data_IF_892457204104
#
_entry.id   IF_892457204104
#
_cell.length_a   1.000
_cell.length_b   1.000
_cell.length_c   1.000
_cell.angle_alpha   90.00
_cell.angle_beta   90.00
_cell.angle_gamma   90.00
#
_symmetry.space_group_name_H-M   'P 1'
#
loop_
_entity.id
_entity.type
_entity.pdbx_description
1 polymer ?
#
# COMPACT_ATOMS: atom_id res chain seq x y z
N UNK A 1 7.66 -12.72 -9.89
CA UNK A 1 6.59 -12.00 -8.85
C UNK A 1 7.18 -10.81 -8.35
N UNK A 2 6.91 -9.92 -8.86
CA UNK A 2 7.06 -8.47 -8.77
C UNK A 2 6.45 -7.91 -7.25
N UNK A 3 7.06 -7.31 -6.64
CA UNK A 3 6.24 -6.73 -5.40
C UNK A 3 5.52 -5.46 -5.62
N UNK A 4 4.60 -5.48 -5.36
CA UNK A 4 3.79 -4.22 -5.98
C UNK A 4 4.39 -2.76 -5.44
N UNK A 5 4.54 -2.74 -7.20
CA UNK A 5 5.39 -1.11 -7.41
C UNK A 5 4.59 -0.37 -7.24
N UNK A 6 3.61 -0.17 -6.46
CA UNK A 6 2.63 1.02 -6.90
C UNK A 6 2.66 1.73 -5.29
N UNK A 7 2.61 3.14 -5.40
CA UNK A 7 2.67 3.75 -4.12
C UNK A 7 1.05 3.23 -3.59
N UNK A 8 1.12 2.88 -2.64
CA UNK A 8 -0.34 2.18 -1.88
C UNK A 8 -1.00 3.46 -1.09
N UNK A 9 -1.38 4.62 -1.40
CA UNK A 9 -2.26 5.11 -0.34
C UNK A 9 -3.56 4.22 -0.15
N UNK A 10 -2.83 3.75 1.26
CA UNK A 10 -4.34 3.26 2.06
C UNK A 10 -5.33 3.97 2.30
N UNK A 11 -6.16 3.40 1.67
CA UNK A 11 -7.67 4.74 2.05
C UNK A 11 -8.21 5.09 1.29
N UNK A 12 -7.52 5.67 0.08
CA UNK A 12 -8.25 5.75 -1.59
C UNK A 12 -8.90 7.47 -1.56
N UNK A 13 -8.33 8.39 -0.52
CA UNK A 13 -9.15 9.70 -0.43
C UNK A 13 -9.40 10.39 -1.52
N UNK A 14 -8.82 10.05 -3.01
CA UNK A 14 -8.87 10.45 -3.81
C UNK A 14 -9.66 9.88 -5.01
N UNK A 15 -10.99 9.69 -5.42
CA UNK A 15 -12.03 9.35 -6.45
C UNK A 15 -11.30 9.84 -7.74
N UNK A 16 -11.04 8.76 -8.81
CA UNK A 16 -10.30 9.09 -9.81
C UNK A 16 -11.34 9.94 -11.08
N UNK A 17 -12.61 9.65 -10.26
CA UNK A 17 -13.92 10.42 -11.58
C UNK A 17 -14.03 11.86 -11.69
N UNK A 18 -12.92 12.46 -10.50
CA UNK A 18 -13.30 13.93 -10.40
C UNK A 18 -11.62 14.61 -9.60
N UNK A 19 -10.39 14.08 -9.89
CA UNK A 19 -9.62 14.63 -9.81
C UNK A 19 -9.01 15.28 -10.71
N UNK A 20 -8.10 16.31 -10.51
CA UNK A 20 -6.87 16.43 -11.50
C UNK A 20 -5.38 16.27 -10.83
N UNK A 21 -4.20 15.82 -11.86
CA UNK A 21 -3.33 14.71 -11.19
C UNK A 21 -2.37 15.49 -12.53
N UNK A 22 -1.30 15.75 -11.77
CA UNK A 22 -0.06 16.51 -12.46
C UNK A 22 1.15 15.84 -12.21
N UNK A 23 1.95 15.87 -13.16
CA UNK A 23 3.58 14.58 -13.17
C UNK A 23 4.14 15.39 -13.48
N UNK A 24 4.79 15.90 -13.06
CA UNK A 24 6.07 16.60 -13.32
C UNK A 24 7.30 16.11 -14.34
N UNK A 25 7.72 16.42 -15.26
CA UNK A 25 8.79 16.04 -15.86
C UNK A 25 9.74 15.31 -15.24
N UNK A 26 10.31 14.19 -15.37
CA UNK A 26 11.32 13.48 -14.37
C UNK A 26 12.39 13.78 -14.59
N UNK A 27 13.31 13.97 -13.79
CA UNK A 27 14.07 15.10 -13.50
C UNK A 27 15.30 14.13 -12.41
N UNK A 28 16.71 13.82 -12.99
CA UNK A 28 17.37 12.99 -12.53
C UNK A 28 17.15 11.66 -11.48
N UNK A 29 16.24 10.66 -12.21
CA UNK A 29 15.46 9.77 -12.30
C UNK A 29 14.15 10.06 -11.03
N UNK A 30 14.15 10.92 -10.61
CA UNK A 30 13.05 11.14 -9.74
C UNK A 30 11.86 11.84 -10.39
N UNK A 31 10.38 11.59 -10.20
CA UNK A 31 8.97 11.74 -10.58
C UNK A 31 8.29 12.33 -9.47
N UNK A 32 7.82 13.12 -9.38
CA UNK A 32 6.65 14.08 -8.58
C UNK A 32 5.62 14.07 -9.43
N UNK A 33 4.51 13.45 -8.63
CA UNK A 33 3.16 13.47 -9.04
C UNK A 33 2.37 14.30 -8.00
N UNK A 34 1.38 15.28 -8.30
CA UNK A 34 0.47 16.14 -7.61
C UNK A 34 -1.04 15.51 -7.89
N UNK A 35 -1.74 15.32 -6.90
CA UNK A 35 -3.24 15.43 -7.61
C UNK A 35 -3.78 16.26 -6.18
N UNK A 36 -5.60 16.81 -6.89
CA UNK A 36 -6.25 17.73 -6.29
C UNK A 36 -7.38 16.87 -6.42
N UNK A 37 -8.48 16.97 -5.64
CA UNK A 37 -9.80 16.83 -5.78
C UNK A 37 -10.60 17.61 -5.36
N UNK A 38 -11.47 18.36 -5.79
CA UNK A 38 -12.80 18.96 -5.57
C UNK A 38 -13.62 18.84 -4.48
N UNK A 39 -14.11 19.25 -3.74
CA UNK A 39 -15.06 18.80 -3.23
C UNK A 39 -16.82 17.75 -3.83
N UNK A 40 -16.68 16.46 -3.15
CA UNK A 40 -17.41 15.97 -4.02
C UNK A 40 -18.57 15.49 -2.73
N UNK A 41 -19.69 15.84 -3.12
CA UNK A 41 -20.76 15.89 -1.92
C UNK A 41 -21.04 14.37 -1.40
N UNK A 42 -20.85 13.38 -1.51
CA UNK A 42 -20.52 12.41 -0.90
C UNK A 42 -18.93 11.13 -1.12
N UNK A 43 -18.37 11.29 -0.11
CA UNK A 43 -17.53 10.10 0.15
C UNK A 43 -18.04 8.83 0.29
N UNK A 44 -17.36 7.88 -0.84
CA UNK A 44 -17.53 6.87 -0.63
C UNK A 44 -16.05 6.24 0.10
N UNK A 45 -15.68 5.46 1.45
CA UNK A 45 -14.90 4.83 1.77
C UNK A 45 -14.33 3.76 1.15
N UNK A 46 -13.00 3.54 0.96
CA UNK A 46 -12.82 2.36 -0.14
C UNK A 46 -13.24 0.77 0.55
N UNK A 47 -13.67 1.12 1.83
CA UNK A 47 -14.51 -0.11 2.55
C UNK A 47 -15.57 -0.11 2.18
N UNK A 48 -16.07 0.74 1.30
CA UNK A 48 -17.85 0.45 0.80
C UNK A 48 -19.00 1.32 2.06
N UNK A 49 -18.39 1.88 3.49
CA UNK A 49 -19.28 2.79 4.37
C UNK A 49 -19.01 4.14 3.56
N UNK A 50 -20.67 4.48 3.92
CA UNK A 50 -21.14 5.78 3.40
C UNK A 50 -21.01 6.31 4.58
N UNK A 51 -20.36 7.41 4.72
CA UNK A 51 -19.65 8.36 5.58
C UNK A 51 -20.82 9.51 4.94
N UNK A 52 -21.92 9.59 5.65
CA UNK A 52 -22.48 10.87 5.20
C UNK A 52 -22.03 12.14 5.81
N UNK A 53 -20.49 12.27 5.85
CA UNK A 53 -19.74 13.56 5.87
C UNK A 53 -19.86 14.15 5.02
N UNK A 54 -19.95 15.87 4.81
CA UNK A 54 -20.13 16.77 3.38
C UNK A 54 -18.32 16.30 3.21
N UNK A 55 -18.43 15.72 2.07
CA UNK A 55 -16.81 15.36 1.39
C UNK A 55 -15.98 16.69 1.61
N UNK A 56 -14.99 16.38 1.80
CA UNK A 56 -13.71 17.86 1.82
C UNK A 56 -12.87 17.93 0.26
N UNK A 57 -12.32 19.08 0.01
CA UNK A 57 -11.23 18.16 -1.05
C UNK A 57 -10.50 17.46 -0.19
N UNK A 58 -9.60 16.96 -1.33
CA UNK A 58 -8.57 16.34 -1.13
C UNK A 58 -7.45 16.78 -1.92
N UNK A 59 -5.95 16.45 -1.28
CA UNK A 59 -4.84 16.95 -2.52
C UNK A 59 -4.10 15.78 -1.62
N UNK A 60 -2.97 15.14 -2.60
CA UNK A 60 -2.11 14.91 -1.89
C UNK A 60 -0.35 14.75 -3.42
N UNK A 61 0.49 14.57 -2.53
CA UNK A 61 1.74 14.67 -3.44
C UNK A 61 2.60 13.58 -2.75
N UNK A 62 3.60 13.29 -4.16
CA UNK A 62 4.63 11.86 -4.13
C UNK A 62 5.30 12.13 -4.73
N UNK A 63 6.52 11.31 -4.27
CA UNK A 63 7.78 11.48 -5.23
C UNK A 63 8.37 10.23 -5.34
N UNK A 64 8.53 9.36 -6.38
CA UNK A 64 9.32 8.14 -6.84
C UNK A 64 10.88 8.34 -7.49
N UNK A 65 11.77 8.25 -6.77
CA UNK A 65 13.34 8.11 -6.94
C UNK A 65 13.97 6.77 -6.80
N UNK A 66 14.79 7.09 -8.31
CA UNK A 66 15.46 5.98 -9.24
C UNK A 66 16.93 6.54 -9.23
N UNK A 67 17.74 6.57 -8.83
CA UNK A 67 19.04 7.03 -8.60
C UNK A 67 19.76 6.55 -9.17
N UNK A 68 20.46 7.31 -10.44
CA UNK A 68 21.38 6.38 -11.27
C UNK A 68 22.48 6.08 -10.73
N UNK A 69 23.01 7.12 -9.86
CA UNK A 69 24.28 6.96 -8.99
C UNK A 69 24.08 5.51 -7.79
N UNK A 70 23.22 5.02 -7.83
CA UNK A 70 23.14 3.74 -7.37
C UNK A 70 22.02 2.59 -8.35
N UNK A 71 22.43 2.14 -8.72
CA UNK A 71 21.38 0.80 -9.50
C UNK A 71 21.14 -0.10 -8.75
N UNK A 72 19.79 -0.22 -8.84
CA UNK A 72 18.81 -1.02 -8.26
C UNK A 72 17.86 -0.66 -7.24
N UNK A 73 18.34 0.56 -6.53
CA UNK A 73 17.67 1.52 -5.39
C UNK A 73 16.26 1.93 -6.07
N UNK A 74 15.68 2.28 -5.16
CA UNK A 74 14.33 2.79 -5.39
C UNK A 74 13.64 3.20 -4.21
N UNK A 75 13.14 4.63 -4.50
CA UNK A 75 12.76 5.11 -2.90
C UNK A 75 11.54 6.16 -3.40
N UNK A 76 10.56 6.25 -2.51
CA UNK A 76 9.92 7.23 -2.46
C UNK A 76 8.67 7.50 -1.26
N UNK A 77 7.92 8.46 -1.80
CA UNK A 77 6.79 8.69 -0.70
C UNK A 77 6.15 9.28 -0.76
N UNK A 78 4.85 9.61 -0.45
CA UNK A 78 3.90 10.51 -0.61
C UNK A 78 2.85 10.82 0.99
N UNK A 79 2.68 12.12 0.62
CA UNK A 79 1.69 12.16 1.49
C UNK A 79 -0.16 13.19 1.13
N UNK A 80 -1.07 12.93 1.75
CA UNK A 80 -1.94 13.16 1.12
C UNK A 80 -3.05 13.49 2.53
N UNK A 81 -3.79 14.47 2.34
CA UNK A 81 -4.65 15.21 3.28
C UNK A 81 -6.56 15.23 2.32
N UNK A 82 -7.11 14.44 3.21
CA UNK A 82 -8.87 14.44 3.31
C UNK A 82 -9.46 15.83 4.13
N UNK A 83 -9.56 16.89 3.43
CA UNK A 83 -10.55 17.75 5.12
C UNK A 83 -12.07 17.15 4.97
N UNK A 84 -12.33 16.76 5.70
CA UNK A 84 -13.89 16.54 6.37
C UNK A 84 -14.12 14.93 6.07
N UNK A 85 -13.05 14.38 5.92
CA UNK A 85 -13.39 13.09 5.22
C UNK A 85 -13.78 11.93 6.46
N UNK A 86 -13.82 12.31 7.40
CA UNK A 86 -14.10 11.58 8.65
C UNK A 86 -15.16 12.19 8.96
N UNK A 87 -16.09 11.30 9.86
CA UNK A 87 -17.05 11.40 10.88
C UNK A 87 -16.74 11.93 11.60
N UNK A 88 -17.94 13.31 11.61
CA UNK A 88 -17.68 14.59 12.86
C UNK A 88 -16.90 15.88 12.34
N UNK A 89 -16.56 15.97 11.06
CA UNK A 89 -15.86 16.78 10.11
C UNK A 89 -14.49 16.60 10.20
N UNK A 90 -13.78 15.83 10.54
CA UNK A 90 -12.63 15.24 10.93
C UNK A 90 -11.97 15.32 9.59
N UNK A 91 -10.41 15.74 9.38
CA UNK A 91 -9.60 15.31 7.89
C UNK A 91 -9.06 14.03 8.43
N UNK A 92 -8.78 13.28 7.32
CA UNK A 92 -7.85 12.45 7.08
C UNK A 92 -6.62 12.64 6.69
N UNK A 93 -5.60 11.86 6.94
CA UNK A 93 -4.00 12.44 6.62
C UNK A 93 -3.32 10.96 6.64
N UNK A 94 -2.54 11.07 5.50
CA UNK A 94 -1.85 9.68 5.38
C UNK A 94 -0.74 10.09 4.82
N UNK A 95 0.04 9.08 5.13
CA UNK A 95 1.71 9.29 4.65
C UNK A 95 2.30 8.06 4.37
N UNK A 96 3.25 7.73 3.41
CA UNK A 96 3.71 6.61 2.90
C UNK A 96 5.17 6.74 2.33
N UNK A 97 5.99 6.30 2.89
CA UNK A 97 7.38 6.00 2.21
C UNK A 97 8.04 4.30 2.39
N UNK A 98 9.00 4.41 0.87
CA UNK A 98 9.24 2.57 0.68
C UNK A 98 11.21 2.75 0.32
N UNK A 99 11.66 2.05 0.21
CA UNK A 99 12.87 1.88 -0.47
C UNK A 99 12.66 0.52 -0.48
N UNK A 100 13.13 0.25 -2.19
CA UNK A 100 13.44 -1.30 -2.56
C UNK A 100 14.60 -1.15 -3.26
N UNK A 101 15.57 -2.36 -2.96
CA UNK A 101 16.94 -2.50 -3.33
C UNK A 101 16.59 -3.80 -4.54
N UNK A 102 17.15 -3.98 -5.55
CA UNK A 102 17.66 -4.91 -6.01
C UNK A 102 18.79 -5.20 -6.39
N UNK A 103 19.96 -6.36 -6.39
CA UNK A 103 20.67 -6.52 -6.82
C UNK A 103 20.69 -8.08 -7.16
N UNK A 104 21.56 -7.89 -8.65
CA UNK A 104 20.84 -9.10 -9.46
C UNK A 104 19.79 -10.31 -9.16
N UNK A 105 19.79 -11.00 -9.17
CA UNK A 105 18.84 -12.01 -8.46
C UNK A 105 17.82 -11.52 -7.30
N UNK A 106 18.14 -10.95 -6.55
CA UNK A 106 17.79 -10.68 -4.90
C UNK A 106 17.29 -9.26 -5.16
N UNK A 107 15.74 -9.16 -4.78
CA UNK A 107 15.22 -7.65 -4.42
C UNK A 107 15.00 -7.92 -2.96
N UNK A 108 15.01 -6.91 -2.13
CA UNK A 108 14.50 -6.97 -1.24
C UNK A 108 13.94 -5.00 -0.86
N UNK A 109 12.79 -4.63 -0.02
CA UNK A 109 11.73 -3.96 0.32
C UNK A 109 11.56 -3.27 1.64
N UNK A 110 11.15 -2.36 1.98
CA UNK A 110 10.50 -1.50 2.98
C UNK A 110 9.72 -0.76 2.64
N UNK A 111 8.32 -0.56 3.69
CA UNK A 111 7.59 0.52 3.58
C UNK A 111 6.63 0.60 4.64
N UNK A 112 6.79 2.01 5.04
CA UNK A 112 5.60 2.50 5.98
C UNK A 112 4.44 3.01 5.57
N UNK A 113 3.58 2.89 6.17
CA UNK A 113 2.18 3.49 5.78
C UNK A 113 1.78 4.12 7.05
N UNK A 114 1.23 5.44 7.90
CA UNK A 114 0.23 6.21 8.22
C UNK A 114 -0.72 6.54 8.29
N UNK A 115 -1.99 6.56 8.73
CA UNK A 115 -3.26 7.01 8.38
C UNK A 115 -3.51 7.67 9.86
N UNK A 116 -3.66 9.00 9.77
CA UNK A 116 -4.63 9.71 10.70
C UNK A 116 -5.91 9.94 10.79
N UNK A 117 -6.84 9.32 11.29
CA UNK A 117 -8.49 10.09 11.09
C UNK A 117 -8.92 10.98 11.89
N UNK A 118 -7.90 11.79 12.69
CA UNK A 118 -8.24 12.33 14.44
C UNK A 118 -9.07 11.64 14.86
N UNK A 119 -8.92 10.38 15.14
CA UNK A 119 -9.60 9.79 15.88
C UNK A 119 -9.00 7.97 16.78
N UNK A 120 -8.63 7.58 15.76
CA UNK A 120 -7.22 6.48 15.59
C UNK A 120 -6.12 6.63 14.64
N UNK A 121 -5.46 6.49 14.81
CA UNK A 121 -4.09 6.35 14.20
C UNK A 121 -3.61 4.95 13.55
N UNK A 122 -3.20 4.69 12.61
CA UNK A 122 -3.15 3.57 11.75
C UNK A 122 -1.55 3.46 11.12
N UNK A 123 -0.64 2.96 11.84
CA UNK A 123 0.20 1.96 11.56
C UNK A 123 1.36 1.16 10.95
N UNK A 124 1.41 1.06 9.25
CA UNK A 124 1.78 -0.25 9.31
C UNK A 124 3.17 -0.17 8.26
N UNK A 125 3.64 -1.42 8.72
CA UNK A 125 5.06 -2.01 7.96
C UNK A 125 5.07 -3.09 7.65
N UNK A 126 5.37 -3.05 6.36
CA UNK A 126 5.85 -3.94 5.32
C UNK A 126 6.98 -4.05 4.90
N UNK A 127 7.97 -5.81 5.32
CA UNK A 127 8.71 -5.77 4.79
C UNK A 127 8.83 -7.40 3.56
N UNK A 128 9.75 -7.01 2.14
CA UNK A 128 9.24 -7.99 1.45
C UNK A 128 10.80 -8.35 0.64
N UNK A 129 10.67 -9.39 0.33
CA UNK A 129 11.97 -10.03 -0.08
C UNK A 129 11.72 -11.22 -1.57
N UNK A 130 12.40 -11.10 -2.71
CA UNK A 130 11.95 -11.73 -3.83
C UNK A 130 12.87 -12.20 -4.40
N UNK A 131 13.09 -13.43 -4.34
CA UNK A 131 14.45 -13.94 -5.75
C UNK A 131 14.18 -14.62 -6.53
N UNK A 132 14.91 -14.36 -7.68
CA UNK A 132 14.92 -14.81 -9.16
C UNK A 132 15.87 -16.47 -8.80
N UNK A 133 15.02 -17.42 -8.79
CA UNK A 133 15.75 -18.89 -8.88
C UNK A 133 16.55 -19.02 -9.63
N UNK A 134 16.01 -18.36 -11.15
CA UNK A 134 16.24 -18.41 -12.63
C UNK A 134 15.16 -18.19 -13.67
N UNK A 135 15.22 -18.08 -14.58
CA UNK A 135 14.60 -17.07 -15.75
C UNK A 135 13.21 -17.82 -15.76
N UNK A 136 13.12 -19.10 -14.99
CA UNK A 136 11.76 -20.16 -15.72
C UNK A 136 11.11 -19.24 -13.85
N UNK A 137 11.64 -19.38 -12.96
CA UNK A 137 11.43 -19.47 -11.45
C UNK A 137 11.74 -18.21 -10.51
N UNK A 138 11.10 -17.63 -9.60
CA UNK A 138 10.53 -16.63 -8.80
C UNK A 138 10.06 -17.19 -7.55
N UNK A 139 10.39 -16.75 -6.42
CA UNK A 139 9.90 -16.32 -5.21
C UNK A 139 9.83 -15.27 -4.52
N UNK A 140 8.66 -15.14 -3.15
CA UNK A 140 9.12 -14.09 -2.71
C UNK A 140 8.03 -14.23 -1.54
N UNK A 141 8.56 -13.37 -0.30
CA UNK A 141 7.85 -13.70 1.05
C UNK A 141 7.70 -12.39 1.28
N UNK A 142 6.79 -12.16 2.05
CA UNK A 142 6.20 -10.43 2.67
C UNK A 142 5.86 -10.57 4.17
N UNK A 143 6.29 -9.64 4.73
CA UNK A 143 5.54 -9.67 6.32
C UNK A 143 5.36 -8.35 6.35
N UNK A 144 4.29 -8.07 6.96
CA UNK A 144 3.55 -6.75 7.22
C UNK A 144 2.93 -6.89 8.94
N UNK A 145 2.82 -5.65 9.56
CA UNK A 145 2.01 -5.41 10.90
C UNK A 145 1.50 -4.31 10.62
N UNK A 146 0.25 -4.35 11.32
CA UNK A 146 -0.19 -2.86 11.40
C UNK A 146 -0.78 -2.81 12.87
N UNK A 147 -0.30 -1.61 13.49
CA UNK A 147 -0.90 -1.34 14.86
C UNK A 147 -1.95 0.04 14.89
N UNK A 148 -2.37 0.43 16.19
CA UNK A 148 -3.40 1.62 16.03
C UNK A 148 -4.84 0.56 16.17
N UNK A 149 -5.38 -0.40 15.57
CA UNK A 149 -6.53 -1.10 15.57
C UNK A 149 -7.86 -0.65 17.07
N UNK A 150 -8.57 -0.21 16.93
CA UNK A 150 -9.34 -0.42 17.96
C UNK A 150 -8.96 -1.86 19.19
N UNK A 151 -8.46 -1.67 20.49
CA UNK A 151 -8.17 -2.66 21.30
C UNK A 151 -6.96 -2.86 21.21
N UNK A 152 -5.51 -2.25 20.83
CA UNK A 152 -4.35 -2.23 21.03
C UNK A 152 -3.50 -3.99 20.81
N UNK A 153 -4.79 -4.72 19.89
CA UNK A 153 -3.96 -5.55 18.81
C UNK A 153 -3.39 -5.02 17.70
N UNK A 154 -2.53 -5.68 17.33
CA UNK A 154 -1.30 -5.54 16.32
C UNK A 154 -2.18 -6.50 15.33
N UNK A 155 -2.83 -6.26 14.18
CA UNK A 155 -2.55 -6.98 12.57
C UNK A 155 -1.33 -7.30 12.01
N UNK A 156 -1.17 -9.02 11.92
CA UNK A 156 -0.03 -9.59 11.55
C UNK A 156 -0.56 -9.94 9.88
N UNK A 157 0.33 -9.35 9.05
CA UNK A 157 0.20 -10.76 7.64
C UNK A 157 0.67 -11.03 7.44
N UNK A 158 1.64 -12.39 6.46
CA UNK A 158 2.66 -13.09 5.90
C UNK A 158 2.17 -13.38 4.19
N UNK A 159 2.64 -13.46 3.90
CA UNK A 159 2.26 -13.78 2.28
C UNK A 159 3.91 -14.50 1.49
N UNK A 160 3.68 -15.83 0.82
CA UNK A 160 4.71 -16.28 -0.03
C UNK A 160 3.86 -16.71 -1.00
N UNK A 161 4.84 -16.40 -2.40
CA UNK A 161 4.77 -16.73 -3.54
C UNK A 161 5.76 -17.27 -4.63
N UNK A 162 5.39 -18.35 -5.08
CA UNK A 162 5.94 -18.62 -6.24
C UNK A 162 5.51 -18.43 -7.40
N UNK A 163 6.46 -17.92 -8.33
CA UNK A 163 5.88 -18.13 -9.84
C UNK A 163 6.99 -19.10 -10.77
N UNK A 164 6.12 -19.81 -11.51
CA UNK A 164 7.05 -20.88 -12.96
C UNK A 164 6.31 -19.73 -14.06
N UNK A 165 7.28 -20.42 -14.82
CA UNK A 165 6.96 -19.45 -16.33
C UNK A 165 7.38 -20.29 -17.14
N UNK A 166 6.59 -21.15 -18.01
CA UNK A 166 6.33 -22.87 -18.70
C UNK A 166 6.28 -22.15 -20.31
N UNK A 167 6.64 -21.35 -20.88
CA UNK A 167 7.02 -20.97 -22.39
C UNK A 167 5.62 -19.64 -22.00
N UNK A 168 4.66 -19.56 -22.92
CA UNK A 168 3.78 -18.92 -23.15
C UNK A 168 2.94 -18.57 -21.21
N UNK A 169 2.84 -19.67 -20.86
CA UNK A 169 2.10 -20.05 -19.70
C UNK A 169 2.88 -19.61 -18.15
N UNK A 170 2.39 -19.22 -17.20
CA UNK A 170 2.77 -18.64 -16.30
C UNK A 170 2.23 -20.01 -14.53
N UNK A 171 2.72 -20.15 -14.20
CA UNK A 171 1.75 -21.04 -12.88
C UNK A 171 2.32 -20.29 -11.54
N UNK A 172 1.41 -19.57 -10.84
CA UNK A 172 1.52 -18.70 -9.27
C UNK A 172 0.89 -19.67 -8.57
N UNK A 173 1.67 -19.86 -7.09
CA UNK A 173 1.51 -20.74 -6.67
C UNK A 173 1.02 -18.91 -5.28
N UNK A 174 0.20 -19.34 -4.31
CA UNK A 174 0.34 -17.88 -3.22
C UNK A 174 -0.06 -18.52 -2.23
N UNK A 175 0.42 -18.28 -0.92
CA UNK A 175 -0.10 -18.91 0.27
C UNK A 175 -0.19 -17.17 1.76
N UNK A 176 -1.25 -16.91 1.81
CA UNK A 176 -1.24 -15.59 2.70
C UNK A 176 -1.95 -16.05 3.83
N UNK A 177 -1.16 -15.51 4.97
CA UNK A 177 -1.61 -15.58 6.54
C UNK A 177 -1.98 -14.38 6.84
N UNK A 178 -3.00 -14.42 7.49
CA UNK A 178 -3.12 -13.26 8.49
C UNK A 178 -3.51 -13.23 10.25
N UNK A 179 -3.03 -12.53 10.70
CA UNK A 179 -3.90 -12.43 11.99
C UNK A 179 -4.35 -11.66 12.92
N UNK A 180 -5.11 -11.60 13.43
CA UNK A 180 -6.06 -10.56 14.10
C UNK A 180 -6.83 -9.26 13.07
N UNK A 181 -6.85 -9.72 12.19
CA UNK A 181 -6.90 -9.36 10.65
C UNK A 181 -8.32 -8.11 10.87
N UNK A 182 -9.02 -8.20 11.34
CA UNK A 182 -10.00 -7.05 11.92
C UNK A 182 -9.58 -6.18 12.75
N UNK A 183 -8.56 -6.47 13.98
CA UNK A 183 -8.12 -5.72 14.86
C UNK A 183 -9.16 -5.35 16.22
N UNK A 184 -10.27 -6.93 15.92
CA UNK A 184 -11.35 -7.60 17.25
C UNK A 184 -10.49 -7.44 18.84
N UNK A 185 -10.40 -6.44 19.47
CA UNK A 185 -10.58 -6.29 21.12
C UNK A 185 -11.32 -7.88 21.46
N UNK A 186 -11.12 -8.88 22.30
CA UNK A 186 -11.32 -9.57 22.92
C UNK A 186 -12.21 -11.21 22.48
N UNK A 187 -11.53 -11.67 22.49
CA UNK A 187 -12.05 -13.28 21.98
C UNK A 187 -12.00 -13.70 20.70
N UNK A 188 -11.88 -13.13 19.86
CA UNK A 188 -12.36 -13.72 18.48
C UNK A 188 -11.17 -13.59 17.77
N UNK A 189 -10.26 -14.30 17.54
CA UNK A 189 -8.92 -14.68 16.62
C UNK A 189 -9.87 -14.58 15.41
N UNK A 190 -9.65 -13.89 14.52
CA UNK A 190 -10.02 -13.32 13.39
C UNK A 190 -8.83 -13.59 12.68
N UNK A 191 -8.15 -15.01 12.32
CA UNK A 191 -7.36 -15.59 11.68
C UNK A 191 -7.67 -15.78 10.21
N UNK A 192 -7.33 -15.34 8.85
CA UNK A 192 -7.08 -15.69 8.03
C UNK A 192 -6.28 -16.25 6.98
N UNK A 193 -6.40 -17.10 6.37
CA UNK A 193 -5.49 -17.64 5.65
C UNK A 193 -6.08 -18.51 4.31
N UNK A 194 -5.77 -18.01 3.28
CA UNK A 194 -6.01 -17.88 1.77
C UNK A 194 -4.81 -18.15 0.98
N UNK A 195 -5.20 -20.01 0.14
CA UNK A 195 -4.03 -20.25 -0.72
C UNK A 195 -4.50 -20.37 -2.14
N UNK A 196 -3.84 -20.12 -2.98
CA UNK A 196 -4.29 -19.67 -4.63
C UNK A 196 -3.33 -20.27 -5.21
N UNK A 197 -3.87 -21.15 -6.63
CA UNK A 197 -2.86 -21.21 -7.42
C UNK A 197 -3.60 -20.66 -8.38
N UNK A 198 -3.07 -20.48 -9.83
CA UNK A 198 -2.90 -19.50 -10.41
C UNK A 198 -2.33 -19.96 -12.04
N UNK A 199 -3.23 -20.38 -13.35
CA UNK A 199 -2.66 -20.66 -14.42
C UNK A 199 -2.44 -19.76 -15.62
#
# INVERSE_FOLDING_TARGET
AGMATGLVLSGGAIDPSGSLVYKLPAFAGAQVTASYQPRNGAVVNADGATSEGSGGRAYDVGVDWSPEMVPGLRVGGAIGTCENCVAGNKDLDEETWFATYTYGPLSVGYQVADEDSGTTNYETDVYGVSFNVNDALSVSYQYGETEGYTGSVTAEFTGISAAYNIGPMAIKFTDNSGKNVNGLTTGVNMDDDNRELNL
#
